data_IF_876303122621
#
_entry.id   IF_876303122621
#
_cell.length_a   1.000
_cell.length_b   1.000
_cell.length_c   1.000
_cell.angle_alpha   90.00
_cell.angle_beta   90.00
_cell.angle_gamma   90.00
#
_symmetry.space_group_name_H-M   'P 1'
#
loop_
_entity.id
_entity.type
_entity.pdbx_description
1 polymer ?
#
# COMPACT_ATOMS: atom_id res chain seq x y z
N UNK A 1 68.49 18.07 -40.33
CA UNK A 1 69.58 17.38 -40.75
C UNK A 1 70.48 16.05 -41.25
N UNK A 2 70.75 15.90 -41.88
CA UNK A 2 71.35 14.40 -42.98
C UNK A 2 72.58 13.91 -41.81
N UNK A 3 72.59 12.91 -42.03
CA UNK A 3 73.67 11.73 -42.05
C UNK A 3 73.98 11.09 -40.71
N UNK A 4 73.77 9.68 -40.49
CA UNK A 4 75.66 8.85 -40.57
C UNK A 4 75.20 7.49 -40.47
N UNK A 5 75.57 6.67 -41.43
CA UNK A 5 75.78 4.94 -41.15
C UNK A 5 76.84 5.30 -40.43
N UNK A 6 77.24 4.50 -39.60
CA UNK A 6 77.55 2.99 -39.75
C UNK A 6 77.19 1.46 -39.44
N UNK A 7 77.23 0.32 -40.24
CA UNK A 7 77.13 -0.60 -39.40
C UNK A 7 78.30 -1.19 -37.99
N UNK A 8 77.95 -2.43 -37.64
CA UNK A 8 78.24 -3.88 -37.76
C UNK A 8 77.95 -4.52 -36.31
N UNK A 9 77.47 -6.03 -36.31
CA UNK A 9 77.18 -6.80 -35.98
C UNK A 9 76.39 -6.33 -34.19
N UNK A 10 75.32 -7.71 -33.94
CA UNK A 10 74.41 -9.08 -34.33
C UNK A 10 73.61 -9.23 -33.56
N UNK A 11 72.23 -9.48 -33.72
CA UNK A 11 71.76 -10.75 -32.79
C UNK A 11 70.83 -11.22 -33.81
N UNK A 12 70.77 -12.84 -33.98
CA UNK A 12 70.22 -13.58 -34.53
C UNK A 12 69.25 -14.36 -33.75
N UNK A 13 67.94 -14.05 -34.05
CA UNK A 13 66.94 -14.85 -33.99
C UNK A 13 66.24 -15.70 -35.09
N UNK A 14 66.37 -17.03 -35.18
CA UNK A 14 66.44 -17.86 -35.86
C UNK A 14 64.67 -17.70 -35.79
N UNK A 15 63.27 -18.75 -36.52
CA UNK A 15 63.84 -19.78 -37.55
C UNK A 15 62.34 -19.71 -38.70
N UNK A 16 62.75 -20.06 -39.18
CA UNK A 16 61.81 -20.94 -40.49
C UNK A 16 60.96 -20.23 -41.02
N UNK A 17 61.17 -19.90 -42.96
CA UNK A 17 60.32 -20.01 -43.61
C UNK A 17 60.01 -21.48 -44.41
N UNK A 18 58.37 -21.40 -44.34
CA UNK A 18 58.02 -22.47 -45.04
C UNK A 18 56.80 -22.04 -45.81
N UNK A 19 57.57 -21.75 -46.92
CA UNK A 19 56.22 -20.92 -47.97
C UNK A 19 56.25 -22.36 -48.78
N UNK A 20 55.46 -22.41 -48.93
CA UNK A 20 54.42 -22.96 -50.73
C UNK A 20 54.50 -24.82 -50.86
N UNK A 21 53.64 -25.05 -50.44
CA UNK A 21 53.55 -26.38 -51.38
C UNK A 21 52.29 -26.49 -52.35
N UNK A 22 52.22 -26.38 -53.28
CA UNK A 22 50.71 -26.33 -53.87
C UNK A 22 50.46 -27.89 -54.05
N UNK A 23 49.68 -27.99 -54.68
CA UNK A 23 48.06 -28.73 -54.44
C UNK A 23 48.21 -30.45 -54.69
N UNK A 24 47.78 -31.15 -53.70
CA UNK A 24 47.13 -32.72 -54.02
C UNK A 24 45.76 -32.71 -53.37
N UNK A 25 45.19 -33.94 -53.78
CA UNK A 25 43.48 -34.27 -53.84
C UNK A 25 42.70 -34.82 -52.12
N UNK A 26 41.82 -33.28 -52.52
CA UNK A 26 40.39 -33.85 -52.04
C UNK A 26 40.09 -35.33 -50.93
N UNK A 27 40.03 -34.73 -49.41
CA UNK A 27 39.04 -35.67 -49.04
C UNK A 27 38.56 -34.54 -48.06
N UNK A 28 37.38 -33.99 -48.69
CA UNK A 28 36.68 -33.00 -47.69
C UNK A 28 35.73 -34.14 -46.54
N UNK A 29 36.33 -34.19 -45.93
CA UNK A 29 35.71 -34.25 -44.61
C UNK A 29 34.29 -33.12 -44.06
N UNK A 30 33.06 -33.70 -44.62
CA UNK A 30 31.97 -33.21 -44.50
C UNK A 30 31.60 -32.56 -43.09
N UNK A 31 31.78 -31.19 -42.67
CA UNK A 31 31.68 -30.69 -41.71
C UNK A 31 30.47 -30.16 -41.73
N UNK A 32 29.61 -30.90 -41.33
CA UNK A 32 28.19 -29.99 -41.63
C UNK A 32 27.92 -28.63 -40.54
N UNK A 33 27.49 -27.49 -41.06
CA UNK A 33 27.40 -26.35 -40.64
C UNK A 33 26.46 -26.29 -39.01
N UNK A 34 27.05 -26.11 -37.97
CA UNK A 34 26.50 -25.63 -37.16
C UNK A 34 25.30 -24.45 -37.22
N UNK A 35 24.32 -25.03 -36.89
CA UNK A 35 23.12 -23.64 -37.01
C UNK A 35 23.34 -22.44 -36.26
N UNK A 36 23.30 -21.85 -37.00
CA UNK A 36 23.42 -20.13 -36.26
C UNK A 36 22.14 -19.66 -35.07
N UNK A 37 22.52 -19.83 -33.89
CA UNK A 37 21.39 -19.81 -32.80
C UNK A 37 20.92 -18.42 -33.17
N UNK A 38 19.42 -18.41 -33.30
CA UNK A 38 18.47 -17.83 -33.56
C UNK A 38 18.56 -16.55 -32.50
N UNK A 39 18.89 -15.20 -33.00
CA UNK A 39 19.48 -13.62 -31.98
C UNK A 39 17.82 -13.62 -31.24
N UNK A 40 18.33 -14.00 -30.10
CA UNK A 40 16.94 -13.41 -29.14
C UNK A 40 16.20 -12.27 -29.54
N UNK A 41 16.63 -11.47 -30.12
CA UNK A 41 15.58 -10.22 -31.01
C UNK A 41 15.22 -10.58 -32.05
N UNK A 42 15.22 -11.77 -32.88
CA UNK A 42 14.36 -11.65 -34.10
C UNK A 42 13.25 -12.77 -33.56
N UNK A 43 13.09 -13.61 -32.13
CA UNK A 43 12.12 -14.77 -31.91
C UNK A 43 11.23 -13.18 -30.62
N UNK A 44 11.81 -12.66 -30.53
CA UNK A 44 10.85 -11.13 -29.88
C UNK A 44 10.01 -10.88 -30.68
N UNK A 45 10.42 -10.29 -32.27
CA UNK A 45 9.60 -9.99 -33.54
C UNK A 45 8.38 -11.03 -33.96
N UNK A 46 9.07 -11.88 -33.68
CA UNK A 46 8.19 -13.31 -34.08
C UNK A 46 7.03 -13.67 -33.00
N UNK A 47 6.84 -13.20 -31.57
CA UNK A 47 6.30 -13.05 -30.68
C UNK A 47 4.61 -11.94 -30.83
N UNK A 48 4.64 -11.66 -32.22
CA UNK A 48 3.63 -10.80 -32.14
C UNK A 48 2.14 -10.97 -32.03
N UNK A 49 2.11 -11.28 -30.84
CA UNK A 49 0.44 -11.38 -29.65
C UNK A 49 0.02 -10.41 -30.58
N UNK A 50 -1.29 -10.99 -30.69
CA UNK A 50 -2.09 -9.72 -31.85
C UNK A 50 -2.61 -9.04 -30.66
N UNK A 51 -2.41 -7.50 -31.14
CA UNK A 51 -2.79 -6.41 -30.14
C UNK A 51 -3.46 -6.12 -29.04
N UNK A 52 -4.97 -7.39 -29.60
CA UNK A 52 -6.28 -7.44 -28.85
C UNK A 52 -5.81 -8.48 -27.70
N UNK A 53 -5.21 -9.74 -27.86
CA UNK A 53 -4.39 -10.15 -26.84
C UNK A 53 -3.53 -9.78 -25.74
N UNK A 54 -2.58 -8.60 -26.30
CA UNK A 54 -1.68 -7.74 -25.29
C UNK A 54 -2.99 -6.74 -24.27
N UNK A 55 -3.72 -6.29 -25.42
CA UNK A 55 -4.82 -5.20 -24.47
C UNK A 55 -5.22 -6.13 -23.33
N UNK A 56 -5.61 -7.66 -23.63
CA UNK A 56 -6.49 -8.05 -22.49
C UNK A 56 -5.78 -9.03 -21.38
N UNK A 57 -4.59 -9.50 -21.93
CA UNK A 57 -4.19 -9.39 -21.12
C UNK A 57 -3.67 -8.08 -19.94
N UNK A 58 -3.24 -6.95 -20.44
CA UNK A 58 -3.03 -5.93 -19.52
C UNK A 58 -4.04 -5.43 -18.64
N UNK A 59 -5.53 -5.74 -19.05
CA UNK A 59 -6.53 -5.45 -18.38
C UNK A 59 -6.82 -6.61 -17.22
N UNK A 60 -6.85 -7.42 -17.52
CA UNK A 60 -6.70 -8.86 -16.95
C UNK A 60 -5.62 -8.63 -15.78
N UNK A 61 -4.56 -8.02 -15.79
CA UNK A 61 -3.75 -8.04 -14.55
C UNK A 61 -3.77 -7.00 -13.84
N UNK A 62 -4.10 -5.65 -14.72
CA UNK A 62 -4.98 -4.41 -13.77
C UNK A 62 -6.06 -4.50 -12.96
N UNK A 63 -7.11 -5.61 -13.18
CA UNK A 63 -8.25 -6.12 -12.46
C UNK A 63 -7.17 -7.42 -11.48
N UNK A 64 -6.64 -8.14 -11.51
CA UNK A 64 -6.13 -8.87 -10.71
C UNK A 64 -5.57 -8.03 -9.77
N UNK A 65 -4.41 -7.41 -9.94
CA UNK A 65 -3.67 -6.29 -8.56
C UNK A 65 -4.52 -5.64 -8.43
N UNK A 66 -5.75 -4.84 -8.56
CA UNK A 66 -6.82 -3.72 -8.22
C UNK A 66 -6.88 -5.09 -6.50
N UNK A 67 -7.62 -6.14 -7.08
CA UNK A 67 -8.15 -7.04 -5.85
C UNK A 67 -7.25 -8.05 -5.36
N UNK A 68 -6.48 -7.96 -5.21
CA UNK A 68 -5.26 -8.20 -4.37
C UNK A 68 -4.87 -6.81 -3.48
N UNK A 69 -4.96 -5.88 -4.29
CA UNK A 69 -4.46 -4.87 -3.12
C UNK A 69 -5.72 -4.46 -2.29
N UNK A 70 -6.75 -4.61 -2.80
CA UNK A 70 -8.01 -4.48 -2.03
C UNK A 70 -8.62 -5.52 -0.95
N UNK A 71 -8.28 -6.35 -1.21
CA UNK A 71 -8.17 -7.57 -0.44
C UNK A 71 -7.24 -7.57 0.57
N UNK A 72 -5.80 -8.04 0.77
CA UNK A 72 -4.95 -8.12 1.19
C UNK A 72 -4.00 -6.87 1.57
N UNK A 73 -3.37 -6.07 0.44
CA UNK A 73 -2.98 -4.58 1.00
C UNK A 73 -3.81 -3.70 1.44
N UNK A 74 -5.06 -4.15 2.04
CA UNK A 74 -5.90 -2.90 3.11
C UNK A 74 -6.24 -1.49 2.35
N UNK A 75 -5.93 -1.60 0.50
CA UNK A 75 -5.69 -0.25 -0.06
C UNK A 75 -6.97 -0.14 0.04
N UNK A 76 -7.02 1.70 0.28
CA UNK A 76 -8.65 2.16 0.32
C UNK A 76 -8.40 4.06 -0.68
N UNK A 77 -9.73 3.91 -1.30
CA UNK A 77 -9.57 4.91 -2.27
C UNK A 77 -9.21 6.47 -0.62
N UNK A 78 -8.37 7.66 -1.49
CA UNK A 78 -8.48 8.48 -0.31
C UNK A 78 -9.44 9.11 0.37
N UNK A 79 -10.39 9.44 -0.65
CA UNK A 79 -11.59 9.79 -0.11
C UNK A 79 -12.69 8.48 0.99
N UNK A 80 -11.86 7.49 0.52
CA UNK A 80 -13.15 6.66 1.65
C UNK A 80 -11.68 6.55 3.24
N UNK A 81 -10.79 6.71 3.21
CA UNK A 81 -9.79 6.88 4.02
C UNK A 81 -10.04 8.52 5.06
N UNK A 82 -10.22 9.44 3.80
CA UNK A 82 -10.63 10.92 4.64
C UNK A 82 -11.99 10.66 5.70
N UNK A 83 -12.91 9.71 5.08
CA UNK A 83 -14.19 9.77 5.71
C UNK A 83 -14.34 9.06 6.94
N UNK A 84 -13.63 7.85 6.72
CA UNK A 84 -13.37 7.09 7.72
C UNK A 84 -12.65 7.65 8.99
N UNK A 85 -11.69 7.92 8.52
CA UNK A 85 -10.58 8.89 9.90
C UNK A 85 -11.67 10.20 10.38
N UNK A 86 -12.57 10.49 9.99
CA UNK A 86 -13.00 11.37 10.35
C UNK A 86 -14.36 11.19 11.18
N UNK A 87 -15.20 10.08 10.82
CA UNK A 87 -15.92 9.28 11.48
C UNK A 87 -15.32 8.83 12.83
N UNK A 88 -14.44 7.92 12.77
CA UNK A 88 -13.16 7.54 13.97
C UNK A 88 -12.96 8.32 14.72
N UNK A 89 -12.59 9.76 14.00
CA UNK A 89 -11.90 10.57 15.41
C UNK A 89 -13.27 11.08 16.12
N UNK A 90 -14.73 11.57 15.34
CA UNK A 90 -15.51 11.93 16.13
C UNK A 90 -15.94 11.27 16.89
N UNK A 91 -16.22 9.36 16.78
CA UNK A 91 -16.82 8.59 17.41
C UNK A 91 -15.74 8.46 18.75
N UNK A 92 -14.53 8.26 18.75
CA UNK A 92 -13.24 8.17 19.89
C UNK A 92 -13.44 9.38 20.85
N UNK A 93 -13.83 10.76 19.68
CA UNK A 93 -13.88 11.73 20.89
C UNK A 93 -15.17 11.98 21.54
N UNK A 94 -16.04 11.38 20.95
CA UNK A 94 -17.50 11.13 21.76
C UNK A 94 -17.45 10.19 22.62
N UNK A 95 -16.84 8.85 22.21
CA UNK A 95 -16.88 7.48 23.37
C UNK A 95 -15.76 8.18 24.97
N UNK A 96 -14.52 9.22 24.02
CA UNK A 96 -14.12 9.83 25.50
C UNK A 96 -14.76 10.40 26.36
N UNK A 97 -15.81 11.88 25.78
CA UNK A 97 -17.04 12.72 26.47
C UNK A 97 -17.95 11.98 27.11
N UNK A 98 -18.09 10.94 26.12
CA UNK A 98 -19.13 10.06 26.70
C UNK A 98 -18.91 9.83 28.40
N UNK A 99 -17.14 8.82 28.99
CA UNK A 99 -16.81 8.67 30.13
C UNK A 99 -16.88 9.93 31.12
N UNK A 100 -15.72 10.60 30.45
CA UNK A 100 -16.40 12.24 31.29
C UNK A 100 -17.77 12.32 31.83
N UNK A 101 -18.88 12.15 30.79
CA UNK A 101 -20.10 12.43 31.70
C UNK A 101 -20.50 11.72 32.67
N UNK A 102 -19.95 10.18 32.37
CA UNK A 102 -20.41 9.61 33.99
C UNK A 102 -19.69 9.92 35.29
N UNK A 103 -18.46 10.50 34.90
CA UNK A 103 -17.52 10.86 35.81
C UNK A 103 -18.33 12.52 36.34
N UNK A 104 -18.70 13.01 35.90
CA UNK A 104 -19.58 14.47 36.25
C UNK A 104 -20.78 13.96 36.81
N UNK A 105 -21.43 12.97 36.32
CA UNK A 105 -22.97 12.50 36.85
C UNK A 105 -21.82 11.56 38.36
N UNK A 106 -21.01 11.27 38.47
CA UNK A 106 -20.66 10.45 40.03
C UNK A 106 -20.26 11.80 40.89
N UNK A 107 -20.06 12.91 40.99
CA UNK A 107 -20.22 14.22 41.40
C UNK A 107 -20.71 14.96 42.22
N UNK A 108 -22.37 14.48 41.13
CA UNK A 108 -23.72 15.18 41.77
C UNK A 108 -23.78 14.25 43.08
N UNK A 109 -24.38 15.12 43.69
CA UNK A 109 -25.02 14.98 45.22
C UNK A 109 -25.88 13.99 45.19
N UNK A 110 -26.50 14.27 44.22
CA UNK A 110 -28.32 13.30 44.36
C UNK A 110 -27.96 12.31 42.96
N UNK A 111 -27.02 12.22 42.63
CA UNK A 111 -26.96 11.05 42.10
C UNK A 111 -27.84 9.65 42.05
N UNK A 112 -28.03 9.00 42.78
CA UNK A 112 -29.10 7.83 42.59
C UNK A 112 -30.64 8.24 42.42
N UNK A 113 -31.27 9.50 42.65
CA UNK A 113 -32.50 10.28 42.62
C UNK A 113 -32.38 10.15 41.06
N UNK A 114 -31.35 11.28 40.42
CA UNK A 114 -31.51 11.35 39.08
C UNK A 114 -30.92 10.15 37.73
N UNK A 115 -30.30 9.30 38.46
CA UNK A 115 -30.27 7.89 38.26
C UNK A 115 -31.39 7.06 37.80
N UNK A 116 -32.61 7.12 38.72
CA UNK A 116 -33.40 6.78 38.78
C UNK A 116 -34.45 7.03 38.01
N UNK A 117 -34.73 8.31 37.98
CA UNK A 117 -35.12 9.70 36.91
C UNK A 117 -34.96 8.91 35.37
N UNK A 118 -33.34 8.88 35.22
CA UNK A 118 -32.73 8.83 33.75
C UNK A 118 -33.59 7.19 33.50
N UNK A 119 -33.75 6.15 34.38
CA UNK A 119 -34.10 4.97 33.76
C UNK A 119 -35.39 4.88 33.75
N UNK A 120 -36.06 5.52 33.99
CA UNK A 120 -37.84 6.06 34.11
C UNK A 120 -38.15 6.41 32.72
N UNK A 121 -37.19 7.07 31.99
CA UNK A 121 -36.82 7.78 31.36
C UNK A 121 -37.15 6.96 29.53
N UNK A 122 -37.92 7.61 28.83
CA UNK A 122 -37.31 6.62 27.56
C UNK A 122 -36.02 7.25 26.78
N UNK A 123 -35.62 6.38 25.64
CA UNK A 123 -34.15 6.57 25.30
C UNK A 123 -33.77 8.00 24.35
N UNK A 124 -35.18 8.73 23.87
CA UNK A 124 -35.16 9.69 23.69
C UNK A 124 -34.75 11.08 24.76
N UNK A 125 -36.27 10.61 25.88
CA UNK A 125 -36.13 11.40 26.94
C UNK A 125 -34.99 11.79 27.80
N UNK A 126 -33.89 10.60 27.59
CA UNK A 126 -32.43 9.91 28.62
C UNK A 126 -31.72 11.09 27.63
N UNK A 127 -31.57 10.90 26.67
CA UNK A 127 -30.78 11.67 26.04
C UNK A 127 -30.70 13.55 26.29
N UNK A 128 -32.32 13.75 26.57
CA UNK A 128 -32.69 15.36 26.77
C UNK A 128 -32.29 15.67 28.50
N UNK A 129 -32.56 14.48 28.85
CA UNK A 129 -32.54 14.90 30.71
C UNK A 129 -30.85 14.90 30.78
N UNK A 130 -30.00 13.90 30.07
CA UNK A 130 -28.17 14.12 30.14
C UNK A 130 -27.86 15.35 29.99
N UNK A 131 -28.67 16.19 28.80
CA UNK A 131 -28.43 17.43 28.35
C UNK A 131 -28.33 18.81 29.95
N UNK A 132 -30.28 18.29 29.62
CA UNK A 132 -30.74 19.33 30.90
C UNK A 132 -30.31 19.32 32.24
N UNK A 133 -29.36 18.29 32.69
CA UNK A 133 -28.60 18.05 34.08
C UNK A 133 -26.82 18.67 33.49
N UNK A 134 -26.77 18.98 32.39
CA UNK A 134 -25.55 19.73 32.09
C UNK A 134 -24.29 18.38 31.99
N UNK A 135 -24.82 17.02 32.42
CA UNK A 135 -23.56 16.22 31.78
C UNK A 135 -22.79 16.11 30.65
N UNK A 136 -23.90 16.10 29.49
CA UNK A 136 -23.14 16.57 28.33
C UNK A 136 -22.40 17.38 28.23
N UNK A 137 -22.62 18.70 29.11
CA UNK A 137 -21.94 20.16 28.78
C UNK A 137 -20.23 19.79 28.70
N UNK A 138 -19.36 19.63 28.07
CA UNK A 138 -17.92 19.87 28.54
C UNK A 138 -17.58 21.32 29.41
N UNK A 139 -16.65 20.56 30.20
CA UNK A 139 -15.82 21.68 31.02
C UNK A 139 -15.50 22.77 30.04
N UNK A 140 -16.08 24.05 29.98
CA UNK A 140 -15.20 24.90 29.29
C UNK A 140 -15.84 25.58 28.05
N UNK A 141 -17.56 24.61 27.45
CA UNK A 141 -18.13 24.98 26.66
C UNK A 141 -19.31 25.02 27.61
N UNK A 142 -20.30 26.13 26.79
CA UNK A 142 -21.75 26.65 27.24
C UNK A 142 -22.74 25.72 26.75
N UNK A 143 -22.35 25.26 25.53
CA UNK A 143 -23.62 24.13 25.00
C UNK A 143 -23.16 22.54 24.79
N UNK A 144 -24.13 21.94 25.24
CA UNK A 144 -24.31 20.48 25.43
C UNK A 144 -24.33 19.97 23.57
N UNK A 145 -22.79 19.08 23.26
CA UNK A 145 -23.76 18.27 21.55
C UNK A 145 -24.63 17.22 21.93
N UNK A 146 -25.45 17.21 20.98
CA UNK A 146 -26.26 16.21 21.06
C UNK A 146 -25.79 15.00 20.69
N UNK A 147 -24.29 14.55 20.01
CA UNK A 147 -24.03 13.36 19.66
C UNK A 147 -23.10 12.92 21.06
N UNK A 148 -22.57 14.18 21.84
CA UNK A 148 -22.28 13.60 23.29
C UNK A 148 -23.51 13.22 24.48
N UNK A 149 -24.56 13.74 24.56
CA UNK A 149 -25.28 13.36 25.10
C UNK A 149 -26.11 12.04 24.94
N UNK A 150 -26.30 12.06 23.18
CA UNK A 150 -26.60 10.61 23.49
C UNK A 150 -25.87 9.62 23.77
N UNK A 151 -24.34 9.51 23.11
CA UNK A 151 -23.47 8.62 23.93
C UNK A 151 -23.20 8.51 25.17
N UNK A 152 -23.37 9.40 25.98
CA UNK A 152 -23.25 9.59 27.53
C UNK A 152 -24.43 8.64 27.97
N UNK A 153 -26.40 9.31 27.65
CA UNK A 153 -27.20 8.41 27.61
C UNK A 153 -26.68 6.74 27.64
N UNK A 154 -26.17 6.87 26.46
CA UNK A 154 -25.97 5.15 26.18
C UNK A 154 -25.12 4.63 27.36
N UNK A 155 -23.76 5.07 27.34
CA UNK A 155 -22.58 4.62 28.27
C UNK A 155 -23.40 4.68 29.79
N UNK A 156 -24.65 5.65 30.41
CA UNK A 156 -24.95 5.34 31.98
C UNK A 156 -25.78 4.46 31.52
N UNK A 157 -26.48 4.12 30.51
CA UNK A 157 -27.68 2.56 30.74
C UNK A 157 -26.83 1.95 30.20
N UNK A 158 -25.67 1.30 29.69
CA UNK A 158 -24.86 0.01 30.23
C UNK A 158 -24.55 0.05 31.44
N UNK A 159 -23.54 1.09 31.90
CA UNK A 159 -22.99 1.06 33.42
C UNK A 159 -23.73 1.12 34.50
N UNK A 160 -25.62 0.73 33.84
CA UNK A 160 -26.41 0.69 35.02
C UNK A 160 -26.98 -0.88 35.15
N UNK A 161 -27.06 -1.04 33.76
CA UNK A 161 -27.25 -2.89 33.50
C UNK A 161 -25.72 -3.86 34.18
N UNK A 162 -25.66 -3.19 34.48
CA UNK A 162 -24.25 -4.19 35.21
C UNK A 162 -24.42 -4.43 36.71
#
# INVERSE_FOLDING_TARGET
MTEKQPGFSAEHRADNDNRKSKPGPSIVSAVSPTPARASYRKRWNAVQLSKATIAWLCLAMIVATMIVGFTWGGWVTAATSQQTAKVVANDAVVQRLSAICVAQFQQDADKETKLAEFQAATSYEQRNYVRDQGWATMPGEEESDTKVATACAKALAQVTTE
#
